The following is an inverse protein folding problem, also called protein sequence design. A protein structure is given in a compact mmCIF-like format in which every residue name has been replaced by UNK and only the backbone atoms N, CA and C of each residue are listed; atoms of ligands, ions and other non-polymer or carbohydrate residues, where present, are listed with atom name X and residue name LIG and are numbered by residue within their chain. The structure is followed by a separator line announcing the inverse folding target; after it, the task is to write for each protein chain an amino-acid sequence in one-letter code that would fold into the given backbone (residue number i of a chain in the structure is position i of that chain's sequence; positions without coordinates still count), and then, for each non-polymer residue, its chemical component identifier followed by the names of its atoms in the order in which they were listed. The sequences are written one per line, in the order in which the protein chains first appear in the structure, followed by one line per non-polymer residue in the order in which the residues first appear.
data_IF_138090300363
#
_entry.id   IF_138090300363
#
_cell.length_a   1.000
_cell.length_b   1.000
_cell.length_c   1.000
_cell.angle_alpha   90.00
_cell.angle_beta   90.00
_cell.angle_gamma   90.00
#
_symmetry.space_group_name_H-M   'P 1'
#
loop_
_entity.id
_entity.type
_entity.pdbx_description
1 polymer ?
#
# COMPACT_ATOMS: atom_id res chain seq x y z
N UNK A 1 -9.49 69.59 36.69
CA UNK A 1 -9.53 69.37 35.58
C UNK A 1 -10.71 69.15 34.89
N UNK A 2 -11.55 69.82 33.62
CA UNK A 2 -12.31 69.89 33.14
C UNK A 2 -12.13 68.62 31.70
N UNK A 3 -12.02 67.59 31.63
CA UNK A 3 -11.66 66.96 30.39
C UNK A 3 -12.81 67.50 29.53
N UNK A 4 -12.33 67.66 28.29
CA UNK A 4 -13.56 68.86 27.40
C UNK A 4 -14.55 67.16 26.65
N UNK A 5 -15.51 67.06 26.91
CA UNK A 5 -16.97 66.33 25.74
C UNK A 5 -16.06 66.33 24.67
N UNK A 6 -15.57 66.97 23.79
CA UNK A 6 -14.88 66.46 22.92
C UNK A 6 -14.23 65.47 22.81
N UNK A 7 -13.23 65.41 23.88
CA UNK A 7 -11.69 63.85 24.04
C UNK A 7 -12.49 63.03 24.41
N UNK A 8 -13.90 62.74 24.77
CA UNK A 8 -14.29 61.52 25.17
C UNK A 8 -15.00 60.82 23.93
N UNK A 9 -15.50 61.57 22.86
CA UNK A 9 -16.00 60.99 21.91
C UNK A 9 -15.19 60.80 20.84
N UNK A 10 -13.96 61.21 20.63
CA UNK A 10 -13.15 61.18 19.93
C UNK A 10 -12.14 59.87 20.09
N UNK A 11 -12.35 59.41 21.72
CA UNK A 11 -11.70 58.30 22.31
C UNK A 11 -12.85 56.97 21.95
N UNK A 12 -14.08 57.13 22.34
CA UNK A 12 -14.94 56.54 21.81
C UNK A 12 -15.35 56.16 20.14
N UNK A 13 -14.98 57.04 19.32
CA UNK A 13 -15.06 56.36 18.22
C UNK A 13 -13.99 55.95 17.33
N UNK A 14 -12.60 56.50 18.29
CA UNK A 14 -10.88 55.42 18.08
C UNK A 14 -11.01 53.95 18.31
N UNK A 15 -12.26 53.63 19.48
CA UNK A 15 -12.54 52.62 20.01
C UNK A 15 -13.26 51.94 19.29
N UNK A 16 -14.46 52.29 18.45
CA UNK A 16 -15.39 51.49 18.15
C UNK A 16 -14.62 51.09 16.73
N UNK A 17 -13.81 51.62 16.00
CA UNK A 17 -13.13 51.45 14.61
C UNK A 17 -11.92 50.08 15.03
N UNK A 18 -11.55 50.14 16.22
CA UNK A 18 -10.78 49.13 16.08
C UNK A 18 -11.58 47.58 16.63
N UNK A 19 -12.78 47.70 17.02
CA UNK A 19 -13.69 46.59 16.90
C UNK A 19 -14.28 45.92 16.14
N UNK A 20 -14.28 46.71 14.42
CA UNK A 20 -14.68 46.84 13.41
C UNK A 20 -13.68 45.73 12.54
N UNK A 21 -12.54 45.78 12.92
CA UNK A 21 -11.07 45.87 12.00
C UNK A 21 -10.94 43.70 11.83
N UNK A 22 -11.76 43.49 13.17
CA UNK A 22 -11.47 41.67 13.06
C UNK A 22 -13.01 41.08 12.58
N UNK A 23 -13.35 41.55 11.16
CA UNK A 23 -13.89 40.69 10.64
C UNK A 23 -12.86 39.98 10.07
N UNK A 24 -13.06 38.59 10.28
CA UNK A 24 -12.71 37.65 9.54
C UNK A 24 -12.85 37.89 8.16
N UNK A 25 -11.49 37.72 7.40
CA UNK A 25 -11.93 37.76 5.91
C UNK A 25 -12.05 36.31 5.32
N UNK A 26 -13.25 36.23 5.80
CA UNK A 26 -14.20 34.96 5.17
C UNK A 26 -14.50 34.79 3.70
N UNK A 27 -13.67 35.88 3.07
CA UNK A 27 -13.65 35.83 1.62
C UNK A 27 -12.33 35.01 0.93
N UNK A 28 -11.52 34.50 1.57
CA UNK A 28 -10.40 33.53 1.30
C UNK A 28 -11.24 32.28 0.54
N UNK A 29 -10.92 32.14 -0.48
CA UNK A 29 -11.57 30.66 -1.38
C UNK A 29 -11.33 29.32 -0.04
N UNK A 30 -12.25 28.97 0.54
CA UNK A 30 -12.21 27.93 1.38
C UNK A 30 -11.62 27.29 -0.07
N UNK A 31 -10.01 27.35 -0.28
CA UNK A 31 -9.43 26.11 -0.66
C UNK A 31 -9.22 24.90 -0.10
N UNK A 32 -10.79 24.29 -0.70
CA UNK A 32 -11.38 22.79 -0.62
C UNK A 32 -10.39 21.69 -0.75
N UNK A 33 -9.67 21.74 0.07
CA UNK A 33 -8.76 20.17 0.20
C UNK A 33 -9.31 19.37 -0.46
N UNK A 34 -9.44 18.42 -1.38
CA UNK A 34 -10.06 17.80 -1.80
C UNK A 34 -10.47 16.36 -0.80
N UNK A 35 -11.46 16.51 0.10
CA UNK A 35 -12.41 15.91 1.05
C UNK A 35 -12.50 14.52 0.56
N UNK A 36 -12.18 13.91 -0.63
CA UNK A 36 -11.72 12.85 -1.20
C UNK A 36 -10.74 12.26 -1.48
N UNK A 37 -10.04 11.35 -1.83
CA UNK A 37 -8.78 11.00 -2.43
C UNK A 37 -8.84 9.85 -2.84
N UNK A 38 -8.43 9.17 -4.04
CA UNK A 38 -8.37 8.47 -5.30
C UNK A 38 -6.98 8.14 -5.97
N UNK A 39 -5.84 7.96 -5.26
CA UNK A 39 -5.10 7.84 -6.05
C UNK A 39 -4.54 6.76 -6.66
N UNK A 40 -4.85 5.85 -7.49
CA UNK A 40 -3.95 5.13 -8.44
C UNK A 40 -2.60 5.21 -8.57
N UNK A 41 -1.56 4.06 -8.39
CA UNK A 41 -0.06 4.20 -8.18
C UNK A 41 0.04 2.46 -9.25
N UNK A 42 0.48 3.08 -10.06
CA UNK A 42 0.96 2.14 -11.25
C UNK A 42 2.77 2.13 -11.89
N UNK A 43 2.59 0.97 -10.94
CA UNK A 43 4.41 0.91 -11.25
C UNK A 43 4.63 -0.44 -12.58
N UNK A 44 5.58 0.14 -13.25
CA UNK A 44 5.58 -0.81 -14.59
C UNK A 44 6.93 -1.36 -14.67
N UNK A 45 7.06 -2.88 -15.06
CA UNK A 45 8.07 -3.77 -14.83
C UNK A 45 9.79 -2.99 -16.63
N UNK A 46 9.06 -2.45 -16.96
CA UNK A 46 10.41 -1.83 -18.01
C UNK A 46 10.80 -1.07 -17.52
N UNK A 47 12.29 -1.61 -17.92
CA UNK A 47 13.40 -1.16 -18.13
C UNK A 47 14.63 -0.84 -19.31
N UNK A 48 15.21 0.13 -19.42
CA UNK A 48 15.82 0.32 -20.08
C UNK A 48 17.60 0.87 -19.45
N UNK A 49 18.76 0.24 -19.96
CA UNK A 49 19.91 0.70 -19.07
C UNK A 49 20.18 2.64 -19.07
N UNK A 50 19.71 2.84 -20.18
CA UNK A 50 19.83 4.53 -19.88
C UNK A 50 18.85 5.32 -19.25
N UNK A 51 18.17 4.18 -18.61
CA UNK A 51 17.05 5.06 -17.29
C UNK A 51 16.47 6.05 -18.26
N UNK A 52 15.49 5.90 -18.82
CA UNK A 52 14.50 6.74 -19.48
C UNK A 52 13.28 6.25 -19.58
N UNK A 53 12.48 5.28 -18.78
CA UNK A 53 11.24 4.96 -19.15
C UNK A 53 10.90 5.42 -17.28
N UNK A 54 9.59 6.15 -17.62
CA UNK A 54 8.90 6.30 -16.59
C UNK A 54 8.02 5.38 -15.81
N UNK A 55 8.76 4.67 -14.99
CA UNK A 55 8.01 3.53 -14.51
C UNK A 55 7.40 3.45 -12.81
N UNK A 56 7.13 4.73 -12.97
CA UNK A 56 5.67 4.89 -11.93
C UNK A 56 5.12 6.13 -12.31
N UNK A 57 3.59 5.55 -12.37
CA UNK A 57 2.97 6.74 -12.84
C UNK A 57 1.77 6.63 -11.67
N UNK A 58 1.29 8.16 -11.18
CA UNK A 58 0.07 8.56 -10.13
C UNK A 58 -1.45 9.12 -11.45
N UNK A 59 -2.22 8.17 -10.79
CA UNK A 59 -3.36 8.90 -11.67
C UNK A 59 -4.45 9.49 -10.51
N UNK A 60 -4.47 10.80 -11.01
CA UNK A 60 -5.38 11.45 -9.37
C UNK A 60 -6.21 12.24 -9.99
N UNK A 61 -8.05 11.82 -10.09
CA UNK A 61 -8.52 11.46 -9.50
C UNK A 61 -8.53 9.81 -10.02
N UNK A 62 -8.84 9.04 -9.73
CA UNK A 62 -8.92 7.47 -10.11
C UNK A 62 -10.25 6.97 -10.33
N UNK A 63 -11.41 7.71 -9.87
CA UNK A 63 -12.12 7.24 -9.87
C UNK A 63 -13.78 8.37 -10.27
N UNK A 64 -12.70 8.85 -11.34
CA UNK A 64 -13.35 9.85 -12.69
C UNK A 64 -13.63 8.57 -13.82
N UNK A 65 -14.18 9.26 -14.79
CA UNK A 65 -15.13 8.48 -16.06
C UNK A 65 -13.73 8.24 -16.84
N UNK A 66 -11.99 8.70 -16.63
CA UNK A 66 -11.19 8.15 -17.59
C UNK A 66 -10.38 8.11 -16.36
N UNK A 67 -8.83 7.72 -16.80
CA UNK A 67 -7.52 7.41 -16.22
C UNK A 67 -6.51 7.77 -17.09
N UNK A 68 -6.97 9.15 -17.73
CA UNK A 68 -6.09 10.26 -18.42
C UNK A 68 -5.69 10.94 -17.04
N UNK A 69 -5.96 11.45 -16.04
CA UNK A 69 -4.93 12.72 -15.43
C UNK A 69 -4.01 12.03 -14.54
N UNK A 70 -2.90 12.13 -15.54
CA UNK A 70 -1.67 11.23 -14.66
C UNK A 70 -0.77 11.98 -14.58
N UNK A 71 0.60 12.49 -13.41
CA UNK A 71 1.66 11.98 -13.30
C UNK A 71 2.74 11.05 -13.67
N UNK A 72 3.69 11.41 -14.27
CA UNK A 72 4.75 9.77 -14.40
C UNK A 72 5.96 10.68 -13.96
N UNK A 73 6.48 9.77 -13.33
CA UNK A 73 7.29 9.72 -12.32
C UNK A 73 8.66 8.69 -13.23
N UNK A 74 10.33 9.38 -13.20
CA UNK A 74 11.09 8.83 -13.37
C UNK A 74 11.81 7.99 -12.06
N UNK A 75 11.39 7.05 -11.56
CA UNK A 75 11.80 6.54 -10.33
C UNK A 75 13.25 5.51 -10.41
N UNK A 76 14.65 5.68 -9.73
CA UNK A 76 15.19 5.45 -10.00
C UNK A 76 15.33 3.60 -9.79
N UNK A 77 14.11 3.40 -9.64
CA UNK A 77 14.01 1.40 -9.57
C UNK A 77 14.19 1.44 -10.88
N UNK A 78 15.03 0.08 -11.15
CA UNK A 78 15.65 -0.52 -12.36
C UNK A 78 14.25 -1.66 -13.01
N UNK A 79 13.00 -1.05 -13.53
CA UNK A 79 12.30 -1.44 -13.56
C UNK A 79 11.49 -1.64 -11.90
N UNK A 80 9.75 -1.43 -12.26
CA UNK A 80 8.59 -1.36 -10.98
C UNK A 80 8.79 -2.88 -10.58
N UNK A 81 8.72 -2.77 -9.30
CA UNK A 81 8.07 -3.93 -9.06
C UNK A 81 7.28 -3.60 -8.07
N UNK A 82 6.61 -4.40 -6.53
CA UNK A 82 5.73 -3.92 -5.64
C UNK A 82 6.09 -2.12 -5.08
N UNK A 83 4.50 -1.68 -5.70
CA UNK A 83 4.36 -0.60 -4.90
C UNK A 83 3.27 -0.45 -4.04
N UNK A 84 3.90 0.83 -3.01
CA UNK A 84 2.63 0.87 -1.67
C UNK A 84 2.88 2.32 -1.25
N UNK A 85 2.02 3.02 -0.99
CA UNK A 85 1.67 4.12 -0.50
C UNK A 85 1.77 3.92 0.80
N UNK A 86 2.40 4.98 1.89
CA UNK A 86 2.10 4.91 3.54
C UNK A 86 1.32 6.64 3.42
N UNK A 87 0.08 6.90 3.96
CA UNK A 87 -0.39 8.38 4.43
C UNK A 87 0.88 8.62 5.72
N UNK A 88 1.22 7.60 6.81
CA UNK A 88 1.64 8.24 7.83
C UNK A 88 3.12 8.55 7.47
N UNK A 89 3.99 8.20 6.14
CA UNK A 89 5.15 7.88 6.21
C UNK A 89 5.05 9.08 4.97
N UNK A 90 3.94 9.71 4.08
CA UNK A 90 3.46 10.38 3.04
C UNK A 90 4.49 10.23 1.73
N UNK A 91 4.46 9.05 1.59
CA UNK A 91 5.35 8.24 0.83
C UNK A 91 5.37 6.75 0.09
N UNK A 92 5.38 6.87 -1.33
CA UNK A 92 5.25 6.42 -2.22
C UNK A 92 6.53 5.16 -1.84
N UNK A 93 6.34 3.74 -1.64
CA UNK A 93 7.38 3.09 -2.05
C UNK A 93 7.53 2.14 -2.99
N UNK A 94 8.70 1.81 -3.64
CA UNK A 94 8.64 0.97 -4.64
C UNK A 94 10.01 0.22 -5.23
N UNK A 95 9.94 -1.32 -4.57
CA UNK A 95 10.64 -2.20 -4.86
C UNK A 95 10.88 -1.78 -7.04
N UNK A 96 11.76 -2.82 -6.92
CA UNK A 96 12.97 -3.68 -8.52
C UNK A 96 12.01 -4.59 -8.72
N UNK A 97 11.33 -4.31 -10.04
CA UNK A 97 10.71 -5.72 -10.83
C UNK A 97 12.02 -7.03 -10.49
N UNK A 98 13.08 -6.75 -10.42
CA UNK A 98 14.68 -7.54 -10.28
C UNK A 98 14.57 -7.85 -11.90
N UNK A 99 14.12 -7.35 -12.72
CA UNK A 99 15.05 -7.51 -14.07
C UNK A 99 16.33 -7.28 -14.25
N UNK A 100 17.06 -6.51 -12.94
CA UNK A 100 18.55 -6.36 -12.99
C UNK A 100 19.25 -6.92 -11.55
N UNK A 101 19.66 -7.67 -11.69
CA UNK A 101 20.12 -8.68 -10.22
C UNK A 101 21.41 -7.63 -9.41
N UNK A 102 20.97 -6.56 -9.62
CA UNK A 102 22.20 -5.95 -8.84
C UNK A 102 21.32 -4.49 -8.85
N UNK A 103 20.10 -4.72 -9.15
CA UNK A 103 19.30 -3.34 -8.45
C UNK A 103 18.46 -4.15 -6.88
N UNK A 104 18.93 -3.72 -5.61
CA UNK A 104 18.52 -4.14 -4.71
C UNK A 104 18.14 -3.23 -3.45
N UNK A 105 17.47 -2.51 -4.09
CA UNK A 105 16.76 -1.25 -3.46
C UNK A 105 15.29 -1.01 -3.39
N UNK A 106 15.00 -0.41 -2.80
CA UNK A 106 13.62 0.23 -2.93
C UNK A 106 13.49 1.45 -2.41
N UNK A 107 13.05 1.97 -3.30
CA UNK A 107 12.94 3.68 -4.14
C UNK A 107 12.21 4.32 -2.78
N UNK A 108 11.92 5.18 -1.85
CA UNK A 108 10.97 5.89 -1.06
C UNK A 108 10.83 7.24 -2.07
N UNK A 109 10.15 7.69 -2.35
CA UNK A 109 9.57 8.74 -3.34
C UNK A 109 8.41 9.53 -2.30
N UNK A 110 8.83 10.99 -1.79
CA UNK A 110 8.23 11.32 -1.27
C UNK A 110 6.74 12.31 -1.22
N UNK A 111 6.36 12.40 -0.97
CA UNK A 111 4.77 12.62 -1.97
C UNK A 111 3.60 14.03 -1.50
N UNK A 112 3.90 14.95 -1.94
CA UNK A 112 2.50 15.97 -1.55
C UNK A 112 1.28 15.20 -1.52
N UNK A 113 0.95 15.41 0.16
CA UNK A 113 -0.12 14.92 -0.15
C UNK A 113 -1.27 15.47 -0.63
N UNK A 114 -1.28 17.10 -0.70
CA UNK A 114 -2.55 17.46 -1.36
C UNK A 114 -2.44 17.34 -2.54
N UNK A 115 -1.99 17.53 -3.43
CA UNK A 115 -1.43 17.69 -4.81
C UNK A 115 -1.18 16.11 -5.90
N UNK A 116 -0.61 15.37 -5.10
CA UNK A 116 -0.35 14.27 -5.16
C UNK A 116 0.96 14.10 -6.11
N UNK A 117 1.67 15.21 -6.06
CA UNK A 117 3.19 15.67 -6.58
C UNK A 117 4.48 14.54 -6.00
N UNK A 118 5.21 13.92 -6.57
CA UNK A 118 6.14 13.30 -6.70
C UNK A 118 7.55 14.10 -5.97
N UNK A 119 8.08 13.89 -5.16
CA UNK A 119 9.26 14.72 -4.61
C UNK A 119 10.54 14.00 -5.30
N UNK A 120 11.72 14.20 -4.81
CA UNK A 120 13.05 13.41 -5.04
C UNK A 120 12.98 11.85 -4.13
N UNK A 121 13.86 11.09 -5.19
CA UNK A 121 13.69 9.84 -4.29
C UNK A 121 14.77 9.89 -3.87
N UNK A 122 14.76 8.74 -2.70
CA UNK A 122 15.60 8.51 -1.47
C UNK A 122 15.62 6.91 -1.54
N UNK A 123 17.17 6.08 -1.59
CA UNK A 123 16.84 4.40 -1.49
C UNK A 123 17.51 3.84 -0.24
N UNK A 124 16.52 2.99 0.06
CA UNK A 124 17.05 2.09 0.72
C UNK A 124 17.37 0.83 0.09
N UNK A 125 18.72 0.59 0.53
CA UNK A 125 19.75 -0.39 0.30
C UNK A 125 19.68 -1.21 0.33
N UNK A 126 20.08 -2.66 0.48
CA UNK A 126 19.93 -3.99 0.92
C UNK A 126 20.48 -5.11 0.21
N UNK A 127 21.87 -5.71 0.16
CA UNK A 127 21.33 -6.71 -0.79
C UNK A 127 20.50 -8.09 -0.69
N UNK A 128 19.92 -8.24 0.41
CA UNK A 128 18.59 -9.23 0.24
C UNK A 128 17.70 -8.45 -0.81
N UNK A 129 17.39 -6.99 -0.95
CA UNK A 129 16.46 -6.94 -1.40
C UNK A 129 16.25 -7.46 -3.47
N UNK A 130 16.47 -8.19 -3.43
CA UNK A 130 16.83 -8.84 -4.41
C UNK A 130 15.17 -9.80 -4.69
N UNK A 131 14.78 -9.05 -5.92
CA UNK A 131 12.99 -10.19 -6.48
C UNK A 131 12.13 -9.51 -4.60
N UNK A 132 11.69 -8.90 -4.70
CA UNK A 132 10.87 -8.09 -3.72
C UNK A 132 9.43 -8.34 -4.68
N UNK A 133 8.43 -9.38 -3.73
CA UNK A 133 7.29 -9.91 -4.19
C UNK A 133 6.25 -9.14 -3.53
N UNK A 134 6.36 -8.74 -2.59
CA UNK A 134 5.25 -7.75 -1.68
C UNK A 134 5.68 -6.39 -0.58
N UNK A 135 5.06 -5.56 -0.36
CA UNK A 135 5.23 -4.61 0.34
C UNK A 135 4.53 -4.31 1.47
N UNK A 136 4.77 -4.22 2.62
CA UNK A 136 3.40 -4.07 3.28
C UNK A 136 3.97 -2.60 4.71
N UNK A 137 3.10 -1.82 5.37
CA UNK A 137 3.52 -1.13 6.31
C UNK A 137 2.79 -1.33 7.48
N UNK A 138 3.65 -1.36 8.57
CA UNK A 138 2.56 -1.69 10.02
C UNK A 138 3.11 -0.72 10.92
N UNK A 139 2.36 0.11 11.32
CA UNK A 139 2.33 1.06 12.28
C UNK A 139 2.22 0.86 13.98
N UNK A 140 3.28 0.55 14.38
CA UNK A 140 2.81 0.02 16.22
C UNK A 140 2.67 1.82 16.93
N UNK A 141 1.60 1.72 17.45
CA UNK A 141 1.25 2.89 18.97
C UNK A 141 1.60 2.30 19.61
N UNK A 142 2.42 2.86 20.23
CA UNK A 142 2.67 2.79 21.58
C UNK A 142 2.12 4.01 22.85
N UNK A 143 1.47 3.47 23.73
CA UNK A 143 0.58 4.36 24.30
C UNK A 143 1.63 5.07 25.71
N UNK A 144 2.22 5.42 25.74
CA UNK A 144 2.85 6.21 26.80
C UNK A 144 2.23 6.17 28.29
N UNK A 145 2.62 5.87 29.62
CA UNK A 145 1.74 6.23 30.81
C UNK A 145 1.21 7.35 30.88
N UNK A 146 2.26 8.49 30.37
CA UNK A 146 2.47 9.70 30.55
C UNK A 146 1.35 10.19 29.81
N UNK A 147 0.57 10.14 28.61
CA UNK A 147 -0.48 10.03 27.88
C UNK A 147 0.10 10.51 26.43
N UNK A 148 1.25 10.70 25.91
CA UNK A 148 1.92 10.77 24.64
C UNK A 148 2.10 9.07 24.36
N UNK A 149 1.55 9.68 22.96
CA UNK A 149 1.87 8.04 22.35
C UNK A 149 3.17 8.39 20.97
N UNK A 150 3.70 7.20 21.09
CA UNK A 150 5.13 7.05 20.21
C UNK A 150 4.29 6.09 19.17
N UNK A 151 4.80 6.41 18.24
CA UNK A 151 4.30 5.26 16.92
C UNK A 151 6.05 5.37 16.19
N UNK A 152 5.58 3.58 16.39
CA UNK A 152 6.74 3.14 15.44
C UNK A 152 6.39 2.64 13.95
N UNK A 153 6.95 2.76 12.90
CA UNK A 153 6.49 2.95 11.42
C UNK A 153 7.72 1.39 10.82
N UNK A 154 7.41 0.69 10.55
CA UNK A 154 8.04 -0.68 10.02
C UNK A 154 7.73 -0.65 8.15
N UNK A 155 8.34 -1.01 7.17
CA UNK A 155 8.69 -1.03 6.06
C UNK A 155 8.64 -3.01 6.38
N UNK A 156 8.03 -3.53 5.48
CA UNK A 156 8.10 -4.88 5.53
C UNK A 156 8.15 -5.20 3.93
N UNK A 157 9.02 -6.39 3.29
CA UNK A 157 9.91 -6.45 2.52
C UNK A 157 9.20 -7.66 1.75
N UNK A 158 8.60 -8.33 1.35
CA UNK A 158 9.16 -9.92 1.19
C UNK A 158 9.54 -10.29 0.10
N UNK A 159 10.71 -11.14 0.11
CA UNK A 159 11.14 -11.70 -1.05
C UNK A 159 10.99 -13.21 -1.68
N UNK A 160 10.96 -13.38 -2.84
CA UNK A 160 11.11 -14.84 -3.41
C UNK A 160 11.98 -15.89 -2.83
N UNK A 161 13.64 -15.18 -2.16
CA UNK A 161 14.09 -15.87 -1.83
C UNK A 161 13.51 -16.35 -0.25
N UNK A 162 12.23 -16.64 0.30
CA UNK A 162 11.89 -17.22 1.36
C UNK A 162 11.99 -16.51 2.65
N UNK A 163 12.43 -15.60 2.15
CA UNK A 163 13.07 -14.03 3.22
C UNK A 163 11.74 -12.71 3.45
N UNK A 164 11.91 -12.21 4.66
CA UNK A 164 11.15 -11.22 5.18
C UNK A 164 11.97 -10.36 6.09
N UNK A 165 11.83 -8.78 5.17
CA UNK A 165 12.46 -7.80 5.94
C UNK A 165 11.72 -6.94 6.44
N UNK A 166 12.13 -6.11 7.49
CA UNK A 166 11.89 -5.29 8.15
C UNK A 166 12.71 -4.14 8.26
N UNK A 167 11.93 -2.72 8.21
CA UNK A 167 13.24 -1.38 8.10
C UNK A 167 12.22 -0.59 9.20
N UNK A 168 13.04 -0.32 10.34
CA UNK A 168 12.31 0.32 11.34
C UNK A 168 12.04 2.31 10.59
N UNK A 169 11.18 3.04 11.07
CA UNK A 169 11.22 4.41 10.77
C UNK A 169 11.88 4.96 9.19
N UNK A 170 11.79 3.55 8.40
CA UNK A 170 12.07 3.95 6.77
C UNK A 170 11.87 5.57 6.07
N UNK A 171 11.24 6.18 6.64
CA UNK A 171 10.66 7.75 6.43
C UNK A 171 12.27 8.21 6.79
N UNK A 172 13.00 7.96 7.51
CA UNK A 172 14.18 9.07 8.00
C UNK A 172 15.50 7.84 7.52
N UNK A 173 15.32 6.71 6.96
CA UNK A 173 16.26 5.83 6.55
C UNK A 173 16.51 6.29 4.76
N UNK A 174 17.50 6.31 4.28
CA UNK A 174 18.23 6.45 2.92
C UNK A 174 18.94 7.85 2.65
N UNK A 175 19.76 7.89 2.35
CA UNK A 175 20.86 8.85 1.65
C UNK A 175 21.64 8.01 0.74
N UNK A 176 22.78 8.64 0.24
CA UNK A 176 23.97 8.64 -0.29
C UNK A 176 25.45 8.23 0.35
N UNK A 177 24.88 8.02 1.90
CA UNK A 177 26.08 8.30 2.35
C UNK A 177 25.97 6.67 2.95
N UNK A 178 26.95 5.37 2.80
CA UNK A 178 26.65 4.42 3.28
C UNK A 178 27.25 4.21 4.51
N UNK A 179 26.39 3.80 5.65
CA UNK A 179 26.65 3.47 7.16
C UNK A 179 25.51 3.50 8.19
N UNK A 180 24.51 3.82 7.52
CA UNK A 180 23.39 3.17 8.86
C UNK A 180 22.49 2.03 8.36
N UNK A 181 22.64 1.33 9.36
CA UNK A 181 22.11 -0.11 9.47
C UNK A 181 20.57 -0.09 8.46
N UNK A 182 20.32 -0.28 7.23
CA UNK A 182 18.93 -0.05 6.63
C UNK A 182 17.81 -0.97 7.31
N UNK A 183 18.00 -2.11 7.74
CA UNK A 183 17.61 -3.43 7.75
C UNK A 183 17.34 -3.62 9.18
N UNK A 184 16.71 -3.99 10.03
CA UNK A 184 16.26 -3.69 11.86
C UNK A 184 15.77 -5.67 11.97
N UNK A 185 15.52 -6.36 10.66
CA UNK A 185 14.86 -7.90 11.22
C UNK A 185 15.15 -8.06 9.68
N UNK A 186 16.19 -9.33 9.70
CA UNK A 186 15.77 -10.44 8.58
C UNK A 186 15.07 -11.44 9.07
N UNK A 187 13.79 -12.22 8.93
CA UNK A 187 13.09 -13.26 8.99
C UNK A 187 13.20 -13.95 8.41
N UNK A 188 13.37 -15.26 8.54
CA UNK A 188 13.50 -16.36 7.50
C UNK A 188 11.83 -17.19 7.55
N UNK A 189 11.12 -17.50 6.46
CA UNK A 189 10.22 -18.07 6.11
C UNK A 189 10.02 -19.58 5.95
N UNK A 190 11.47 -19.71 6.31
CA UNK A 190 11.47 -21.42 6.22
C UNK A 190 11.44 -21.85 4.26
N UNK A 191 10.35 -22.36 4.22
CA UNK A 191 10.06 -23.51 3.46
C UNK A 191 9.29 -22.69 2.20
N UNK A 192 8.73 -21.52 2.50
CA UNK A 192 7.39 -20.71 1.92
C UNK A 192 8.13 -19.87 1.16
N UNK A 193 7.73 -19.71 -0.02
CA UNK A 193 8.35 -18.99 -1.03
C UNK A 193 7.75 -18.07 -1.55
N UNK A 194 7.23 -16.27 -1.08
CA UNK A 194 6.67 -15.83 -0.80
C UNK A 194 6.01 -15.43 -2.50
N UNK A 195 4.82 -14.52 -2.47
CA UNK A 195 4.44 -14.41 -4.17
C UNK A 195 3.91 -12.63 -3.73
N UNK A 196 3.17 -12.80 -2.33
CA UNK A 196 3.04 -11.51 -2.13
C UNK A 196 2.67 -11.32 -0.80
N UNK A 197 2.37 -10.04 -0.13
CA UNK A 197 2.49 -9.59 1.04
C UNK A 197 1.13 -8.96 1.37
N UNK A 198 0.64 -8.96 2.82
CA UNK A 198 -0.80 -8.10 3.23
C UNK A 198 -0.54 -8.21 4.69
N UNK A 199 -1.28 -6.91 5.39
CA UNK A 199 -1.58 -7.09 6.83
C UNK A 199 -3.16 -7.01 6.86
N UNK A 200 -3.66 -7.73 7.61
CA UNK A 200 -4.55 -7.32 8.59
C UNK A 200 -5.09 -7.21 9.69
N UNK A 201 -6.40 -6.76 10.20
CA UNK A 201 -6.25 -6.53 11.44
C UNK A 201 -6.49 -8.15 12.78
N UNK A 202 -5.67 -7.69 13.62
CA UNK A 202 -5.61 -8.85 14.63
C UNK A 202 -6.86 -9.45 15.25
N UNK A 203 -7.22 -10.37 16.20
CA UNK A 203 -8.06 -10.69 16.61
C UNK A 203 -8.69 -10.62 18.04
N UNK A 204 -7.63 -9.73 17.96
CA UNK A 204 -7.41 -9.42 19.73
C UNK A 204 -7.44 -7.94 19.83
N UNK A 205 -8.31 -7.12 20.93
CA UNK A 205 -8.61 -5.63 20.96
C UNK A 205 -7.71 -4.64 21.42
N UNK A 206 -6.62 -5.23 20.90
CA UNK A 206 -5.09 -4.58 20.68
C UNK A 206 -4.89 -4.17 19.17
N UNK A 207 -5.26 -3.19 19.06
CA UNK A 207 -5.40 -2.39 17.42
C UNK A 207 -3.91 -2.07 16.67
N UNK A 208 -2.63 -3.03 17.99
CA UNK A 208 -1.55 -2.91 16.81
C UNK A 208 -1.37 -4.04 16.66
N UNK A 209 -1.91 -5.36 17.12
CA UNK A 209 -2.15 -6.54 16.68
C UNK A 209 -2.19 -6.65 15.21
N UNK A 210 -1.35 -7.81 14.15
CA UNK A 210 -1.74 -7.50 12.80
C UNK A 210 -1.33 -8.82 12.55
N UNK A 211 -2.50 -9.80 11.90
CA UNK A 211 -1.59 -10.79 11.03
C UNK A 211 -1.41 -10.50 9.74
N UNK A 212 0.02 -10.91 9.67
CA UNK A 212 0.70 -10.99 8.32
C UNK A 212 0.47 -12.08 7.89
N UNK A 213 -0.29 -11.49 6.61
CA UNK A 213 -0.38 -13.19 5.59
C UNK A 213 0.35 -12.63 4.70
N UNK A 214 0.96 -14.11 4.41
CA UNK A 214 2.58 -14.29 3.23
C UNK A 214 1.57 -15.21 2.26
N UNK A 215 1.32 -14.48 0.74
CA UNK A 215 0.87 -15.69 -0.28
C UNK A 215 2.39 -16.45 -0.87
N UNK A 216 1.61 -17.16 -1.02
CA UNK A 216 3.08 -18.43 -1.27
C UNK A 216 2.50 -19.41 -2.74
N UNK A 217 3.81 -19.80 -3.24
CA UNK A 217 3.31 -20.30 -4.60
C UNK A 217 3.89 -22.23 -4.14
N UNK A 218 4.94 -22.30 -3.17
CA UNK A 218 4.86 -23.24 -2.35
C UNK A 218 6.32 -22.87 -1.31
N UNK A 219 5.13 -24.74 -0.33
CA UNK A 219 5.74 -24.23 0.82
C UNK A 219 6.46 -25.31 1.25
N UNK A 220 7.02 -26.60 0.47
CA UNK A 220 7.63 -27.23 0.47
C UNK A 220 6.86 -29.25 0.53
N UNK A 221 5.08 -28.67 0.47
CA UNK A 221 4.33 -29.86 0.24
C UNK A 221 3.90 -29.59 -0.99
N UNK A 222 3.02 -30.57 -1.51
CA UNK A 222 2.47 -30.78 -2.76
C UNK A 222 0.70 -30.55 -2.31
N UNK A 223 0.31 -29.44 -1.44
CA UNK A 223 -0.93 -28.93 -1.33
C UNK A 223 -1.19 -28.04 -2.63
N UNK A 224 -0.81 -26.94 -2.87
CA UNK A 224 -0.70 -26.69 -3.82
C UNK A 224 -0.18 -24.52 -3.30
N UNK A 225 -0.97 -23.86 -4.02
CA UNK A 225 -0.61 -22.27 -3.59
C UNK A 225 -1.83 -22.05 -2.53
N UNK A 226 -1.11 -20.83 -1.76
CA UNK A 226 -1.71 -20.60 -0.68
C UNK A 226 -1.27 -19.27 0.38
N UNK A 227 -1.77 -19.36 1.80
CA UNK A 227 -1.61 -17.86 2.53
C UNK A 227 -0.80 -18.87 3.76
N UNK A 228 0.31 -18.26 4.24
CA UNK A 228 1.00 -18.78 5.05
C UNK A 228 0.42 -17.32 6.21
N UNK A 229 -0.03 -17.62 7.64
CA UNK A 229 -0.59 -16.92 8.81
C UNK A 229 -0.11 -16.60 9.41
N UNK A 230 0.46 -15.59 9.93
CA UNK A 230 1.85 -14.71 11.64
C UNK A 230 1.18 -13.82 12.08
N UNK A 231 0.74 -14.37 13.64
CA UNK A 231 0.08 -13.83 14.10
C UNK A 231 1.30 -12.99 15.19
N UNK A 232 2.36 -13.56 15.42
CA UNK A 232 3.39 -12.96 16.15
C UNK A 232 4.45 -11.78 15.89
N UNK A 233 3.65 -11.04 14.70
CA UNK A 233 4.50 -10.12 14.03
C UNK A 233 5.26 -9.15 15.27
N UNK A 234 4.03 -8.52 15.95
CA UNK A 234 4.22 -7.68 17.09
C UNK A 234 5.51 -8.14 17.68
N UNK A 235 5.47 -9.21 18.52
CA UNK A 235 6.31 -9.89 19.59
C UNK A 235 7.94 -9.77 18.52
N UNK A 236 7.93 -10.02 17.35
CA UNK A 236 9.29 -9.86 16.95
C UNK A 236 9.94 -8.74 16.34
N UNK A 237 9.04 -7.92 16.06
CA UNK A 237 9.37 -6.49 15.57
C UNK A 237 9.37 -5.64 16.91
N UNK A 238 8.55 -6.14 17.91
CA UNK A 238 8.13 -5.06 19.03
C UNK A 238 8.80 -5.44 20.75
N UNK A 239 8.19 -6.08 20.38
CA UNK A 239 8.74 -7.14 22.04
C UNK A 239 10.45 -7.32 22.12
N UNK A 240 11.05 -8.21 20.91
CA UNK A 240 12.50 -8.81 20.49
C UNK A 240 13.36 -7.49 20.00
N UNK A 241 13.57 -6.14 20.24
CA UNK A 241 13.72 -5.57 18.79
C UNK A 241 15.38 -5.53 18.70
N UNK A 242 16.29 -6.48 19.83
CA UNK A 242 17.33 -6.70 19.52
C UNK A 242 17.82 -7.94 18.72
N UNK A 243 16.79 -8.82 18.15
CA UNK A 243 17.07 -9.87 17.78
C UNK A 243 16.95 -9.84 15.98
N UNK A 244 18.26 -9.08 15.66
CA UNK A 244 18.58 -8.99 14.25
C UNK A 244 17.80 -9.88 13.03
N UNK A 245 18.59 -11.65 13.60
CA UNK A 245 18.03 -12.57 12.88
C UNK A 245 16.83 -13.11 13.33
N UNK A 246 15.89 -13.67 12.82
CA UNK A 246 15.41 -14.48 12.97
C UNK A 246 14.56 -15.80 12.32
N UNK A 247 15.22 -16.72 12.97
CA UNK A 247 14.92 -17.90 12.41
C UNK A 247 14.20 -18.61 12.45
N UNK A 248 13.82 -19.56 11.25
CA UNK A 248 12.31 -19.94 10.76
C UNK A 248 11.77 -21.11 11.75
N UNK A 249 12.44 -21.40 12.83
CA UNK A 249 11.47 -22.61 13.40
C UNK A 249 11.32 -21.76 15.19
N UNK A 250 11.65 -20.16 14.56
CA UNK A 250 10.80 -18.99 15.89
C UNK A 250 9.42 -18.43 14.75
N UNK A 251 9.79 -18.14 13.92
CA UNK A 251 8.94 -17.40 12.77
C UNK A 251 8.01 -18.50 11.92
N UNK A 252 7.34 -18.94 12.95
CA UNK A 252 6.22 -20.37 12.07
C UNK A 252 5.06 -19.79 11.89
N UNK A 253 4.38 -19.77 10.75
CA UNK A 253 3.11 -19.97 10.51
C UNK A 253 2.06 -20.17 11.56
N UNK A 254 1.31 -19.37 12.06
CA UNK A 254 0.19 -20.17 13.19
C UNK A 254 -1.07 -20.92 12.28
N UNK A 255 -0.91 -20.65 11.01
CA UNK A 255 -1.98 -20.83 9.88
C UNK A 255 -2.13 -21.36 8.92
N UNK A 256 -2.25 -22.55 7.25
CA UNK A 256 -1.64 -22.22 6.06
C UNK A 256 -3.33 -22.45 5.95
N UNK A 257 -3.63 -21.47 4.75
CA UNK A 257 -4.95 -21.63 4.28
C UNK A 257 -4.21 -21.82 2.64
N UNK A 258 -4.63 -23.06 2.13
CA UNK A 258 -4.35 -23.61 0.52
C UNK A 258 -5.72 -23.35 -0.37
N UNK A 259 -5.83 -22.46 -1.12
CA UNK A 259 -6.57 -22.19 -2.54
C UNK A 259 -7.01 -23.35 -3.39
N UNK A 260 -8.37 -23.74 -3.23
CA UNK A 260 -8.49 -24.77 -3.96
C UNK A 260 -8.87 -24.39 -5.14
N UNK A 261 -8.07 -25.45 -5.96
CA UNK A 261 -7.71 -25.30 -7.53
C UNK A 261 -6.71 -24.04 -8.39
N UNK A 262 -5.89 -23.40 -7.63
CA UNK A 262 -5.39 -22.83 -8.19
C UNK A 262 -3.90 -22.93 -8.11
N UNK A 263 -3.42 -22.61 -8.57
CA UNK A 263 -1.92 -22.95 -9.12
C UNK A 263 -0.97 -21.70 -9.03
N UNK A 264 -1.45 -20.36 -9.50
CA UNK A 264 -0.76 -19.88 -8.68
C UNK A 264 -1.20 -18.34 -8.28
N UNK A 265 -0.90 -17.47 -7.63
CA UNK A 265 -1.50 -16.31 -6.66
C UNK A 265 -0.21 -15.02 -6.41
N UNK A 266 -0.82 -14.33 -6.90
CA UNK A 266 0.18 -13.30 -7.30
C UNK A 266 -0.31 -12.06 -6.10
N UNK A 267 -0.07 -10.63 -6.45
CA UNK A 267 -0.39 -9.71 -5.99
C UNK A 267 -1.55 -9.48 -5.34
N UNK A 268 -1.82 -9.02 -3.92
CA UNK A 268 -2.94 -8.80 -2.64
C UNK A 268 -3.49 -7.70 -2.34
N UNK A 269 -4.71 -7.56 -2.58
CA UNK A 269 -5.40 -5.93 -1.62
C UNK A 269 -6.56 -6.55 -0.78
N UNK A 270 -6.31 -5.53 0.71
CA UNK A 270 -7.23 -6.28 1.15
C UNK A 270 -7.97 -4.62 1.75
N UNK A 271 -9.07 -4.47 1.71
CA UNK A 271 -10.24 -3.87 2.34
C UNK A 271 -10.79 -4.09 3.29
N UNK A 272 -10.53 -3.39 4.26
CA UNK A 272 -10.91 -4.06 5.88
C UNK A 272 -12.44 -3.51 5.98
N UNK A 273 -12.72 -2.32 5.61
CA UNK A 273 -14.18 -1.35 6.08
C UNK A 273 -14.92 -2.48 4.67
N UNK A 274 -14.24 -3.22 3.73
CA UNK A 274 -15.10 -3.99 3.09
C UNK A 274 -15.10 -5.12 3.55
N UNK A 275 -14.51 -5.71 4.34
CA UNK A 275 -14.19 -7.12 4.54
C UNK A 275 -13.69 -7.78 3.55
N UNK A 276 -13.29 -7.69 2.55
CA UNK A 276 -12.93 -7.97 1.22
C UNK A 276 -11.14 -7.86 0.66
N UNK A 277 -10.95 -9.41 0.76
CA UNK A 277 -9.61 -9.46 0.02
C UNK A 277 -9.67 -9.71 -1.28
N UNK A 278 -8.50 -9.44 -2.21
CA UNK A 278 -8.90 -9.71 -3.65
C UNK A 278 -7.52 -10.22 -4.10
N UNK A 279 -7.35 -11.02 -4.92
CA UNK A 279 -6.12 -12.15 -5.10
C UNK A 279 -5.56 -12.09 -6.63
N UNK A 280 -4.75 -11.81 -7.58
CA UNK A 280 -4.44 -11.40 -9.15
C UNK A 280 -3.99 -12.81 -8.54
N UNK A 281 -4.47 -13.71 -10.55
CA UNK A 281 -3.69 -14.84 -10.53
C UNK A 281 -3.47 -14.81 -12.34
N UNK A 282 -2.21 -14.65 -12.25
CA UNK A 282 -1.09 -14.18 -13.84
C UNK A 282 -1.94 -15.36 -14.56
N UNK A 283 -1.57 -16.96 -14.83
CA UNK A 283 -1.69 -17.72 -14.99
C UNK A 283 -3.30 -18.56 -15.58
N UNK A 284 -4.23 -18.15 -14.42
CA UNK A 284 -5.56 -18.32 -14.24
C UNK A 284 -6.07 -17.13 -14.66
N UNK A 285 -5.90 -16.10 -15.38
CA UNK A 285 -6.12 -15.16 -15.91
C UNK A 285 -7.75 -14.32 -15.34
N UNK A 286 -7.62 -14.54 -13.77
CA UNK A 286 -8.72 -14.21 -13.27
C UNK A 286 -8.37 -13.80 -11.86
N UNK A 287 -8.96 -12.52 -10.98
CA UNK A 287 -8.91 -12.34 -9.76
C UNK A 287 -9.73 -13.36 -8.88
N UNK A 288 -9.25 -13.67 -7.70
CA UNK A 288 -10.33 -14.10 -6.55
C UNK A 288 -10.74 -13.41 -5.25
N UNK A 289 -11.47 -13.43 -4.72
CA UNK A 289 -11.94 -12.86 -3.55
C UNK A 289 -12.61 -13.53 -2.71
N UNK A 290 -12.45 -13.47 -1.57
CA UNK A 290 -12.38 -14.13 -0.16
C UNK A 290 -12.99 -12.98 0.66
N UNK A 291 -14.55 -13.14 1.42
CA UNK A 291 -15.41 -12.25 2.34
C UNK A 291 -14.85 -12.75 3.55
N UNK A 292 -15.01 -11.50 4.72
CA UNK A 292 -14.59 -11.77 6.11
C UNK A 292 -13.19 -12.96 6.10
N UNK A 293 -12.12 -12.01 5.35
CA UNK A 293 -10.70 -12.41 5.20
C UNK A 293 -10.17 -12.48 6.85
N UNK A 294 -10.46 -11.57 7.77
CA UNK A 294 -10.13 -11.94 9.34
C UNK A 294 -10.42 -13.05 9.97
N UNK A 295 -12.06 -13.44 9.50
CA UNK A 295 -12.09 -15.29 10.36
C UNK A 295 -12.06 -16.09 9.53
N UNK A 296 -12.24 -15.93 8.20
CA UNK A 296 -11.50 -17.22 7.37
C UNK A 296 -9.35 -17.29 7.62
N UNK A 297 -8.74 -16.64 8.02
CA UNK A 297 -7.47 -16.28 8.30
C UNK A 297 -6.88 -16.70 9.84
N UNK A 298 -8.14 -16.80 10.32
CA UNK A 298 -8.01 -17.21 12.10
C UNK A 298 -8.10 -18.93 12.23
N UNK A 299 -7.59 -18.78 13.42
CA UNK A 299 -7.55 -20.17 13.67
C UNK A 299 -6.11 -20.98 13.36
N UNK A 300 -5.75 -22.08 13.56
CA UNK A 300 -4.73 -22.74 13.96
C UNK A 300 -4.10 -24.16 12.68
N UNK A 301 -2.87 -24.60 12.22
CA UNK A 301 -2.91 -25.76 11.67
C UNK A 301 -3.12 -25.12 10.15
N UNK A 302 -3.85 -26.38 9.37
CA UNK A 302 -3.93 -25.81 7.67
C UNK A 302 -5.69 -25.97 7.25
N UNK A 303 -5.73 -25.32 6.22
CA UNK A 303 -7.11 -25.83 5.73
C UNK A 303 -7.09 -25.83 4.67
N UNK A 304 -8.19 -26.31 3.58
CA UNK A 304 -8.32 -26.23 1.98
C UNK A 304 -9.44 -25.41 2.02
N UNK A 305 -9.05 -24.11 0.86
CA UNK A 305 -10.38 -22.89 1.13
C UNK A 305 -10.92 -22.85 -0.36
N UNK A 306 -12.03 -22.48 -1.03
CA UNK A 306 -12.66 -22.33 -2.85
C UNK A 306 -12.36 -20.36 -2.45
N UNK A 307 -12.31 -19.77 -3.64
CA UNK A 307 -12.63 -18.65 -3.13
C UNK A 307 -13.84 -18.35 -3.08
N UNK A 308 -14.34 -16.86 -2.68
CA UNK A 308 -16.08 -17.17 -2.65
C UNK A 308 -16.60 -16.77 -3.75
N UNK A 309 -16.07 -15.79 -4.46
CA UNK A 309 -16.46 -15.63 -6.25
C UNK A 309 -15.14 -15.35 -6.76
N UNK A 310 -14.99 -15.19 -8.07
CA UNK A 310 -14.01 -14.59 -8.89
C UNK A 310 -14.39 -13.62 -10.07
N UNK A 311 -13.86 -12.82 -10.47
CA UNK A 311 -13.77 -12.31 -11.91
C UNK A 311 -12.85 -12.72 -12.56
N UNK A 312 -13.42 -13.26 -13.60
CA UNK A 312 -12.49 -14.22 -14.58
C UNK A 312 -13.41 -14.78 -16.20
N UNK A 313 -12.92 -14.96 -16.88
CA UNK A 313 -13.43 -15.55 -18.40
C UNK A 313 -13.47 -14.18 -19.55
N UNK A 314 -14.17 -14.70 -20.45
CA UNK A 314 -13.72 -14.06 -21.95
C UNK A 314 -14.06 -12.60 -22.11
N UNK A 315 -15.26 -12.20 -21.09
CA UNK A 315 -15.28 -11.13 -21.57
C UNK A 315 -15.00 -10.57 -20.49
N UNK A 316 -13.90 -10.27 -19.10
CA UNK A 316 -13.57 -9.68 -18.64
C UNK A 316 -11.90 -9.13 -19.45
N UNK A 317 -11.48 -9.73 -20.46
CA UNK A 317 -10.50 -9.80 -20.91
C UNK A 317 -9.60 -9.70 -20.33
N UNK A 318 -9.28 -10.33 -19.70
CA UNK A 318 -7.94 -10.47 -18.56
C UNK A 318 -7.11 -11.88 -19.05
N UNK A 319 -5.36 -11.38 -19.40
CA UNK A 319 -4.98 -12.03 -19.76
C UNK A 319 -3.58 -12.69 -19.28
N UNK A 320 -2.87 -11.97 -17.91
CA UNK A 320 -2.06 -12.27 -17.26
C UNK A 320 -2.28 -10.50 -16.13
N UNK A 321 -3.41 -10.79 -15.15
CA UNK A 321 -3.24 -9.67 -14.04
C UNK A 321 -2.32 -10.20 -13.06
N UNK A 322 -1.18 -8.90 -12.83
CA UNK A 322 -0.41 -8.93 -11.93
C UNK A 322 -0.89 -8.13 -10.52
N UNK A 323 -1.50 -7.31 -10.41
CA UNK A 323 -1.39 -6.76 -9.61
C UNK A 323 -3.55 -6.63 -9.26
N UNK A 324 -3.94 -5.95 -8.11
CA UNK A 324 -5.04 -5.73 -7.80
C UNK A 324 -5.58 -4.68 -6.57
N UNK A 325 -6.08 -3.73 -7.11
CA UNK A 325 -6.49 -2.70 -6.01
C UNK A 325 -8.12 -2.38 -5.71
N UNK A 326 -8.11 -2.51 -4.21
CA UNK A 326 -9.58 -2.47 -3.96
C UNK A 326 -10.21 -0.83 -3.51
N UNK A 327 -11.07 -0.57 -3.82
CA UNK A 327 -11.44 1.24 -3.26
C UNK A 327 -12.21 0.81 -1.68
N UNK A 328 -11.75 0.76 -1.00
CA UNK A 328 -12.19 0.71 0.50
C UNK A 328 -12.85 1.76 1.13
N UNK A 329 -13.06 3.13 0.41
CA UNK A 329 -13.74 4.08 1.28
C UNK A 329 -15.59 3.29 1.37
N UNK A 330 -15.60 4.04 2.24
CA UNK A 330 -17.47 3.01 2.92
C UNK A 330 -18.44 4.01 1.88
N UNK A 331 -18.42 4.84 1.48
CA UNK A 331 -19.70 5.74 1.42
C UNK A 331 -19.52 5.88 -0.32
N UNK A 332 -18.16 5.64 -0.67
CA UNK A 332 -17.59 6.95 -2.42
C UNK A 332 -16.79 4.95 -2.32
N UNK A 333 -16.90 4.39 -2.30
CA UNK A 333 -15.99 3.16 -2.29
C UNK A 333 -16.57 2.39 -3.45
N UNK A 334 -16.56 2.27 -4.93
CA UNK A 334 -17.08 1.96 -5.80
C UNK A 334 -16.35 0.86 -6.89
N UNK A 335 -15.11 0.83 -6.73
CA UNK A 335 -13.97 0.12 -7.79
C UNK A 335 -12.90 -0.97 -7.26
N UNK A 336 -12.58 -1.70 -8.74
CA UNK A 336 -11.98 -2.52 -7.96
C UNK A 336 -10.84 -2.15 -9.31
N UNK A 337 -9.41 -2.52 -9.13
CA UNK A 337 -8.34 -1.95 -10.56
C UNK A 337 -7.92 -3.33 -10.66
N UNK A 338 -7.20 -3.54 -11.37
CA UNK A 338 -6.47 -4.74 -12.00
C UNK A 338 -5.71 -4.51 -12.96
N UNK A 339 -4.44 -4.38 -13.02
CA UNK A 339 -3.31 -4.47 -13.76
C UNK A 339 -2.90 -5.80 -14.47
N UNK A 340 -2.91 -5.79 -15.95
CA UNK A 340 -2.60 -6.55 -16.86
C UNK A 340 -1.58 -6.52 -17.54
N UNK A 341 -0.10 -7.40 -17.04
CA UNK A 341 0.81 -7.37 -17.66
C UNK A 341 0.79 -7.51 -19.18
N UNK A 342 -0.33 -8.80 -19.47
CA UNK A 342 0.17 -9.18 -21.13
C UNK A 342 -0.49 -8.75 -21.74
N UNK A 343 -1.44 -7.74 -21.48
CA UNK A 343 -2.57 -6.64 -22.23
C UNK A 343 -1.92 -5.12 -22.41
N UNK A 344 -1.07 -5.12 -21.47
CA UNK A 344 -0.72 -3.71 -21.38
C UNK A 344 -1.90 -2.87 -20.57
N UNK A 345 -2.38 -3.43 -19.91
CA UNK A 345 -3.88 -2.30 -19.74
C UNK A 345 -3.86 -2.08 -17.75
N UNK A 346 -4.70 -1.44 -17.60
CA UNK A 346 -5.40 -0.95 -16.46
C UNK A 346 -7.23 -1.03 -16.81
N UNK A 347 -7.76 -2.11 -15.75
CA UNK A 347 -8.87 -2.43 -16.41
C UNK A 347 -9.73 -2.35 -14.74
N UNK A 348 -10.52 -1.67 -14.71
CA UNK A 348 -11.57 -1.16 -14.34
C UNK A 348 -12.62 -1.56 -13.75
N UNK A 349 -13.05 -2.17 -12.73
CA UNK A 349 -14.61 -3.11 -12.35
C UNK A 349 -15.28 -2.52 -11.40
N UNK A 350 -16.83 -2.56 -10.69
CA UNK A 350 -17.30 -2.17 -10.06
C UNK A 350 -17.32 -3.47 -9.06
N UNK A 351 -17.67 -2.84 -8.00
CA UNK A 351 -17.03 -3.79 -6.27
C UNK A 351 -18.21 -4.59 -6.44
N UNK A 352 -19.28 -4.84 -7.25
CA UNK A 352 -20.45 -5.53 -7.41
C UNK A 352 -20.33 -7.05 -8.31
N UNK A 353 -19.17 -6.54 -9.17
CA UNK A 353 -18.75 -7.52 -10.25
C UNK A 353 -18.76 -8.81 -9.69
N UNK A 354 -19.05 -9.85 -10.55
CA UNK A 354 -18.85 -11.11 -10.47
C UNK A 354 -18.93 -12.15 -11.38
N UNK A 355 -17.90 -12.83 -11.76
CA UNK A 355 -17.80 -13.89 -13.04
C UNK A 355 -17.38 -13.27 -14.35
N UNK A 356 -17.70 -13.64 -15.30
CA UNK A 356 -17.60 -13.12 -16.49
C UNK A 356 -18.05 -11.96 -16.78
N UNK A 357 -17.75 -10.90 -16.57
CA UNK A 357 -18.41 -9.55 -16.66
C UNK A 357 -16.74 -8.63 -17.70
N UNK A 358 -17.66 -8.03 -18.45
CA UNK A 358 -16.92 -6.77 -18.75
C UNK A 358 -16.17 -5.39 -17.76
N UNK A 359 -14.74 -5.12 -18.15
CA UNK A 359 -14.68 -4.09 -17.64
C UNK A 359 -15.77 -2.90 -17.36
N UNK A 360 -15.87 -1.81 -16.61
CA UNK A 360 -16.70 -0.86 -16.64
C UNK A 360 -15.54 0.48 -17.29
N UNK A 361 -14.38 0.03 -17.59
CA UNK A 361 -13.38 1.13 -17.87
C UNK A 361 -11.75 0.14 -18.08
N UNK A 362 -11.15 0.46 -19.20
CA UNK A 362 -10.03 -0.07 -19.59
C UNK A 362 -8.54 1.21 -20.26
N UNK A 363 -7.80 1.08 -19.79
CA UNK A 363 -6.99 1.90 -20.30
C UNK A 363 -5.46 1.51 -20.61
N UNK A 364 -5.39 1.31 -21.82
CA UNK A 364 -3.97 0.94 -22.43
C UNK A 364 -2.71 1.76 -21.85
N UNK A 365 -1.55 1.24 -21.31
CA UNK A 365 -0.29 1.83 -21.79
C UNK A 365 0.78 1.66 -22.69
N UNK A 366 0.44 1.46 -23.95
CA UNK A 366 1.02 1.72 -25.33
C UNK A 366 2.00 0.16 -25.09
N UNK A 367 3.51 0.45 -25.25
CA UNK A 367 4.16 -0.52 -24.92
C UNK A 367 5.04 -0.62 -23.58
N UNK A 368 4.11 0.41 -22.37
CA UNK A 368 4.49 0.03 -20.88
C UNK A 368 3.62 -1.12 -20.27
N UNK A 369 4.62 -2.15 -19.29
CA UNK A 369 3.71 -3.15 -18.63
C UNK A 369 3.57 -2.90 -17.45
N UNK A 370 1.93 -2.25 -16.88
CA UNK A 370 1.59 -2.30 -16.22
C UNK A 370 1.92 -3.65 -14.90
N UNK A 371 2.39 -3.86 -13.93
CA UNK A 371 2.85 -5.00 -13.17
C UNK A 371 2.22 -4.83 -11.69
N UNK A 372 2.47 -3.97 -10.90
CA UNK A 372 1.98 -4.22 -9.64
C UNK A 372 1.44 -2.51 -9.74
N UNK A 373 0.22 -2.15 -9.11
CA UNK A 373 -1.03 -1.34 -8.39
C UNK A 373 -0.63 -1.30 -6.91
N UNK A 374 -1.33 0.15 -6.69
CA UNK A 374 -1.71 0.35 -5.18
C UNK A 374 -2.48 1.86 -4.89
N UNK A 375 -3.99 1.63 -4.25
CA UNK A 375 -5.11 2.53 -4.30
C UNK A 375 -4.54 3.18 -3.27
N UNK A 376 -4.43 4.43 -2.73
CA UNK A 376 -4.62 5.27 -1.83
C UNK A 376 -5.98 6.20 -1.92
N UNK A 377 -6.95 5.12 -1.73
CA UNK A 377 -8.48 5.83 -1.58
C UNK A 377 -8.94 6.00 -0.03
N UNK A 378 -8.93 7.28 0.29
CA UNK A 378 -9.27 8.11 1.95
C UNK A 378 -10.58 8.96 1.49
N UNK A 379 -11.32 8.80 2.76
CA UNK A 379 -12.34 10.12 3.20
C UNK A 379 -11.46 11.01 3.73
N UNK A 380 -10.78 12.67 3.16
CA UNK A 380 -10.70 13.00 4.13
C UNK A 380 -11.62 13.32 5.83
N UNK A 381 -11.13 13.25 6.94
CA UNK A 381 -11.80 13.83 7.84
C UNK A 381 -11.23 15.59 7.70
N UNK A 382 -11.77 16.19 7.71
CA UNK A 382 -11.60 17.59 8.14
C UNK A 382 -10.35 17.52 9.55
N UNK A 383 -9.00 18.09 9.36
CA UNK A 383 -8.44 17.78 10.54
C UNK A 383 -8.58 18.87 11.33
#
# INVERSE_FOLDING_TARGET
MKFSFQTCVIVLFASLIGVASCKKLDDEPENGLPTLISRLYISFSDYRTNNSIKNLMIVDPADTNTLNNTVQYLSPAKGGGPVLFDPNATSIFQASSGAVAQDTFIQRIPLDDIYGNPGDASQLGFTGFRNVVGLGYYSYAQQNGTGGSAVTNFLLAATGGNMLYAISRPEGKGGSTGGSKIIDKQISLGTIIPTSLTLLEGNTADKNEKLLLVGFENDGTNKGNGFAVYTILKQELIDRPRDTIVAASRFVPTLKVYVQGKTDLGAVSYAPNRKLLAVATGEGKEVLFFRNPKELFTGTGEKTVPPDYVIGGSATGLEEPTGVAIDDRIENGKFLYISDAKNRKISRFKLTDEGNVAPELTQEYGTLIPNYIFLDARERTNF
#
